data_IF_726155142760
#
_entry.id   IF_726155142760
#
_cell.length_a   1.000
_cell.length_b   1.000
_cell.length_c   1.000
_cell.angle_alpha   90.00
_cell.angle_beta   90.00
_cell.angle_gamma   90.00
#
_symmetry.space_group_name_H-M   'P 1'
#
loop_
_entity.id
_entity.type
_entity.pdbx_description
1 polymer ?
#
# COMPACT_ATOMS: atom_id res chain seq x y z
N UNK A 1 -10.95 -8.46 -7.61
CA UNK A 1 -9.93 -8.83 -6.89
C UNK A 1 -9.69 -7.50 -5.99
N UNK A 2 -9.03 -8.77 -4.56
CA UNK A 2 -9.10 -7.98 -3.23
C UNK A 2 -7.69 -7.14 -2.81
N UNK A 3 -7.79 -6.24 -2.22
CA UNK A 3 -6.58 -5.35 -1.80
C UNK A 3 -6.39 -5.65 -0.63
N UNK A 4 -5.23 -5.61 -0.06
CA UNK A 4 -4.55 -5.41 1.43
C UNK A 4 -4.98 -4.48 1.92
N UNK A 5 -4.75 -3.11 1.40
CA UNK A 5 -5.08 -1.88 1.39
C UNK A 5 -4.69 -1.44 0.43
N UNK A 6 -6.45 -0.64 0.20
CA UNK A 6 -6.16 0.42 -1.09
C UNK A 6 -6.57 1.78 -0.57
N UNK A 7 -6.21 2.86 -1.31
CA UNK A 7 -5.95 4.10 -1.83
C UNK A 7 -7.53 4.35 -2.14
N UNK A 8 -8.75 4.71 -2.13
CA UNK A 8 -9.60 4.78 -3.26
C UNK A 8 -9.36 6.68 -4.02
N UNK A 9 -9.99 6.81 -4.86
CA UNK A 9 -10.18 7.53 -5.82
C UNK A 9 -10.19 9.32 -5.09
N UNK A 10 -9.13 9.89 -4.95
CA UNK A 10 -8.63 10.77 -4.17
C UNK A 10 -8.90 10.62 -2.91
N UNK A 11 -8.18 9.72 -2.21
CA UNK A 11 -8.29 8.97 -1.22
C UNK A 11 -6.84 9.07 -0.91
N UNK A 12 -6.67 9.73 0.54
CA UNK A 12 -5.20 9.54 1.22
C UNK A 12 -4.74 8.41 2.18
N UNK A 13 -4.09 7.52 1.83
CA UNK A 13 -3.53 6.87 3.38
C UNK A 13 -1.98 6.80 3.89
N UNK A 14 -1.91 7.20 4.93
CA UNK A 14 -0.45 7.19 5.47
C UNK A 14 -0.32 5.52 5.99
N UNK A 15 0.73 4.77 5.60
CA UNK A 15 0.72 3.38 6.13
C UNK A 15 1.96 3.38 6.47
N UNK A 16 1.84 2.75 8.04
CA UNK A 16 2.82 2.61 8.46
C UNK A 16 3.30 0.78 9.63
N UNK A 17 3.58 0.18 9.22
CA UNK A 17 4.03 -0.82 10.28
C UNK A 17 3.05 -1.75 9.49
N UNK A 18 2.55 -1.87 8.50
CA UNK A 18 1.33 -2.62 8.43
C UNK A 18 2.24 -4.31 7.65
N UNK A 19 2.14 -5.68 7.94
CA UNK A 19 1.60 -6.50 7.48
C UNK A 19 1.10 -6.90 6.47
N UNK A 20 0.88 -7.41 5.39
CA UNK A 20 0.01 -7.17 4.13
C UNK A 20 0.16 -8.48 3.42
N UNK A 21 -0.15 -9.72 3.36
CA UNK A 21 0.23 -10.90 2.44
C UNK A 21 -1.37 -11.87 2.18
N UNK A 22 -1.15 -12.51 1.25
CA UNK A 22 -2.25 -13.55 0.48
C UNK A 22 -3.29 -12.55 0.36
N UNK A 23 -3.15 -11.48 -0.53
CA UNK A 23 -3.96 -10.36 -1.19
C UNK A 23 -3.61 -10.28 -2.79
N UNK A 24 -5.18 -10.70 -3.73
CA UNK A 24 -4.80 -10.00 -5.32
C UNK A 24 -3.64 -8.76 -5.25
N UNK A 25 -4.07 -7.79 -4.54
CA UNK A 25 -3.20 -6.56 -4.39
C UNK A 25 -2.66 -6.61 -3.28
N UNK A 26 -1.45 -6.09 -2.64
CA UNK A 26 -0.63 -5.80 -1.45
C UNK A 26 -1.21 -4.30 -1.51
N UNK A 27 -0.64 -3.48 -1.74
CA UNK A 27 -0.73 -2.10 -1.27
C UNK A 27 -1.12 -1.34 -2.74
N UNK A 28 -2.58 -0.91 -2.58
CA UNK A 28 -3.01 -0.50 -3.70
C UNK A 28 -3.26 1.08 -4.07
N UNK A 29 -2.18 2.37 -4.79
CA UNK A 29 -2.18 3.18 -5.07
C UNK A 29 -2.52 3.93 -6.22
N UNK A 30 -3.71 2.83 -6.63
CA UNK A 30 -3.88 3.30 -8.32
C UNK A 30 -4.96 4.02 -8.19
N UNK A 31 -5.68 4.00 -7.25
CA UNK A 31 -6.94 5.12 -6.94
C UNK A 31 -6.41 6.26 -6.41
N UNK A 32 -5.53 6.63 -5.89
CA UNK A 32 -5.40 7.91 -5.08
C UNK A 32 -3.85 8.21 -4.28
N UNK A 33 -3.15 8.45 -3.68
CA UNK A 33 -2.45 9.04 -2.88
C UNK A 33 -2.16 7.84 -1.90
N UNK A 34 -0.66 6.94 -1.81
CA UNK A 34 -0.04 6.32 -0.84
C UNK A 34 0.91 6.76 -0.29
N UNK A 35 0.75 6.99 0.71
CA UNK A 35 2.21 7.28 1.44
C UNK A 35 2.79 6.06 2.89
N UNK A 36 4.16 5.85 2.46
CA UNK A 36 4.68 4.58 3.16
C UNK A 36 4.98 5.33 4.10
N UNK A 37 4.87 5.32 5.49
CA UNK A 37 5.88 5.99 6.20
C UNK A 37 6.70 5.10 6.87
N UNK A 38 7.26 3.93 6.45
CA UNK A 38 8.33 3.22 6.74
C UNK A 38 7.71 2.01 7.53
N UNK A 39 8.58 0.49 7.38
CA UNK A 39 8.11 -0.55 8.53
C UNK A 39 6.68 -1.52 7.91
N UNK A 40 6.17 -1.33 6.79
CA UNK A 40 5.51 -2.29 5.68
C UNK A 40 6.08 -3.27 5.05
N UNK A 41 5.44 -4.45 5.83
CA UNK A 41 5.81 -5.80 5.02
C UNK A 41 4.79 -6.10 3.73
N UNK A 42 5.02 -6.05 2.87
CA UNK A 42 3.98 -7.06 1.80
C UNK A 42 4.87 -8.15 0.97
N UNK A 43 4.55 -9.38 1.26
CA UNK A 43 4.73 -10.41 0.51
C UNK A 43 4.08 -11.20 0.04
N UNK A 44 4.43 -12.48 -0.14
CA UNK A 44 3.16 -13.57 -0.86
C UNK A 44 1.85 -13.14 -1.50
N UNK A 45 1.79 -11.32 -1.90
CA UNK A 45 0.43 -10.99 -2.65
C UNK A 45 0.58 -11.71 -4.39
N UNK A 46 -0.26 -11.73 -4.62
CA UNK A 46 0.26 -12.07 -6.67
C UNK A 46 0.40 -10.86 -7.29
N UNK A 47 -0.04 -9.55 -6.17
CA UNK A 47 0.61 -8.26 -7.00
C UNK A 47 1.33 -7.51 -5.51
N UNK A 48 2.47 -7.31 -5.38
CA UNK A 48 2.66 -6.45 -4.03
C UNK A 48 2.49 -5.24 -3.86
N UNK A 49 2.27 -4.50 -5.44
CA UNK A 49 1.94 -2.89 -4.95
C UNK A 49 1.36 -2.69 -6.57
N UNK A 50 0.08 -1.59 -6.44
CA UNK A 50 0.15 -0.95 -7.63
C UNK A 50 -0.03 0.23 -7.48
N UNK A 51 0.21 1.23 -8.90
CA UNK A 51 -0.02 2.47 -8.78
C UNK A 51 1.74 3.06 -7.99
N UNK A 52 1.59 4.69 -7.81
CA UNK A 52 2.71 5.25 -6.89
C UNK A 52 3.22 5.19 -5.56
N UNK A 53 4.19 4.54 -5.12
CA UNK A 53 3.62 4.44 -3.41
C UNK A 53 4.92 5.43 -3.17
N UNK A 54 4.24 6.47 -2.24
CA UNK A 54 5.68 7.50 -2.09
C UNK A 54 6.14 7.36 -0.56
N UNK A 55 7.20 7.08 -0.27
CA UNK A 55 7.62 6.64 1.06
C UNK A 55 8.39 7.67 1.83
N UNK A 56 7.47 8.19 2.84
CA UNK A 56 7.84 8.78 3.42
C UNK A 56 8.91 9.13 4.58
N UNK A 57 10.14 10.16 4.66
CA UNK A 57 11.29 9.56 5.40
C UNK A 57 10.80 9.92 7.02
N UNK A 58 11.03 8.56 7.27
CA UNK A 58 10.96 8.17 8.96
C UNK A 58 12.29 9.10 9.55
N UNK A 59 11.74 10.25 10.34
CA UNK A 59 12.17 11.40 11.11
C UNK A 59 13.21 10.40 12.91
#
# INVERSE_FOLDING_TARGET
MSNGIAAGTNGTIRAFGNTVTKNGTGLNGGAGTFRSGGHNFVDGNTTESVGTITSVPTM
#
